data_IF_463375961799
#
_entry.id   IF_463375961799
#
_cell.length_a   1.000
_cell.length_b   1.000
_cell.length_c   1.000
_cell.angle_alpha   90.00
_cell.angle_beta   90.00
_cell.angle_gamma   90.00
#
_symmetry.space_group_name_H-M   'P 1'
#
loop_
_entity.id
_entity.type
_entity.pdbx_description
1 polymer ?
#
# COMPACT_ATOMS: atom_id res chain seq x y z
N UNK A 1 1.90 7.42 -10.99
CA UNK A 1 3.40 7.75 -10.69
C UNK A 1 4.20 7.82 -11.65
N UNK A 2 4.69 8.77 -10.95
CA UNK A 2 5.67 9.22 -12.08
C UNK A 2 6.71 9.36 -12.56
N UNK A 3 7.94 9.51 -13.63
CA UNK A 3 9.23 8.65 -13.57
C UNK A 3 9.94 9.29 -12.50
N UNK A 4 10.02 10.44 -12.23
CA UNK A 4 10.45 11.07 -10.86
C UNK A 4 10.22 10.09 -9.56
N UNK A 5 8.88 9.43 -9.54
CA UNK A 5 8.67 8.55 -8.15
C UNK A 5 9.38 7.53 -8.36
N UNK A 6 9.16 7.02 -9.35
CA UNK A 6 10.05 5.82 -9.76
C UNK A 6 11.58 5.70 -9.64
N UNK A 7 12.10 6.94 -9.87
CA UNK A 7 13.34 7.33 -9.37
C UNK A 7 13.85 7.46 -8.25
N UNK A 8 12.70 8.28 -7.65
CA UNK A 8 12.94 8.36 -6.10
C UNK A 8 13.49 7.28 -5.59
N UNK A 9 12.09 6.78 -5.63
CA UNK A 9 11.86 5.03 -4.90
C UNK A 9 13.00 4.49 -5.10
N UNK A 10 13.38 3.81 -6.41
CA UNK A 10 15.19 3.07 -6.34
C UNK A 10 15.90 3.24 -5.56
N UNK A 11 16.48 4.67 -5.65
CA UNK A 11 17.56 5.87 -4.57
C UNK A 11 17.62 5.43 -3.62
N UNK A 12 15.83 5.83 -2.81
CA UNK A 12 16.08 5.41 -0.96
C UNK A 12 15.60 4.40 -0.39
N UNK A 13 14.93 3.28 -1.53
CA UNK A 13 14.39 2.12 -1.26
C UNK A 13 15.43 1.37 -0.05
N UNK A 14 16.50 1.18 -0.16
CA UNK A 14 17.70 0.42 0.86
C UNK A 14 17.38 1.01 2.32
N UNK A 15 17.66 2.07 1.96
CA UNK A 15 17.54 2.67 3.27
C UNK A 15 16.18 3.44 3.95
N UNK A 16 15.27 3.34 3.67
CA UNK A 16 14.61 4.05 3.92
C UNK A 16 13.04 3.49 3.33
N UNK A 17 13.24 2.53 2.48
CA UNK A 17 11.68 1.96 1.81
C UNK A 17 10.99 0.72 2.81
N UNK A 18 9.97 0.60 2.90
CA UNK A 18 8.96 -0.10 3.62
C UNK A 18 8.07 -0.85 3.24
N UNK A 19 7.33 -1.32 3.37
CA UNK A 19 6.23 -2.12 3.27
C UNK A 19 5.34 -2.66 4.63
N UNK A 20 4.41 -1.33 4.92
CA UNK A 20 3.69 -1.90 6.49
C UNK A 20 2.12 -2.67 5.79
N UNK A 21 1.77 -3.40 6.63
CA UNK A 21 0.33 -4.12 6.45
C UNK A 21 -0.93 -3.77 7.55
N UNK A 22 -1.73 -2.95 6.94
CA UNK A 22 -2.75 -2.82 7.86
C UNK A 22 -4.34 -3.06 7.66
N UNK A 23 -5.31 -2.97 8.32
CA UNK A 23 -6.15 -2.84 7.56
C UNK A 23 -7.13 -2.38 7.10
N UNK A 24 -7.71 -2.60 5.78
CA UNK A 24 -8.53 -1.65 5.20
C UNK A 24 -9.01 -0.56 5.57
N UNK A 25 -8.30 0.86 4.90
CA UNK A 25 -8.84 1.86 5.35
C UNK A 25 -10.52 2.00 4.95
N UNK A 26 -11.08 2.80 5.61
CA UNK A 26 -12.43 3.30 5.15
C UNK A 26 -12.47 4.02 3.89
N UNK A 27 -11.83 4.86 3.26
CA UNK A 27 -11.96 4.98 2.18
C UNK A 27 -11.61 4.26 1.13
N UNK A 28 -11.24 2.72 1.03
CA UNK A 28 -11.35 2.13 0.04
C UNK A 28 -12.86 2.09 -0.31
N UNK A 29 -13.89 2.02 0.07
CA UNK A 29 -15.10 1.57 0.08
C UNK A 29 -15.26 2.72 -0.83
N UNK A 30 -14.92 3.56 -1.09
CA UNK A 30 -15.06 4.45 -2.59
C UNK A 30 -13.78 3.73 -3.98
N UNK A 31 -12.93 2.93 -3.55
CA UNK A 31 -12.37 2.33 -4.98
C UNK A 31 -13.16 0.52 -5.15
N UNK A 32 -14.11 0.22 -4.37
CA UNK A 32 -14.40 -1.44 -4.37
C UNK A 32 -15.68 -1.63 -3.72
N UNK A 33 -16.60 -1.65 -5.03
CA UNK A 33 -18.18 -2.30 -4.87
C UNK A 33 -18.49 -3.71 -4.08
N UNK A 34 -17.41 -3.37 -3.16
CA UNK A 34 -18.17 -4.73 -1.99
C UNK A 34 -17.68 -4.43 -0.69
N UNK A 35 -18.31 -4.79 0.21
CA UNK A 35 -17.92 -4.69 1.97
C UNK A 35 -16.92 -5.30 2.05
N UNK A 36 -15.71 -4.78 2.85
CA UNK A 36 -14.19 -4.79 3.35
C UNK A 36 -14.46 -5.10 4.67
N UNK A 37 -14.35 -6.40 5.10
CA UNK A 37 -14.05 -7.08 6.26
C UNK A 37 -12.48 -7.25 6.33
N UNK A 38 -12.04 -6.32 7.44
CA UNK A 38 -10.57 -7.08 7.81
C UNK A 38 -10.32 -8.07 8.17
N UNK A 39 -11.01 -9.19 8.65
CA UNK A 39 -10.70 -10.41 8.51
C UNK A 39 -10.07 -11.11 7.74
N UNK A 40 -10.66 -11.04 6.15
CA UNK A 40 -10.63 -11.52 4.76
C UNK A 40 -9.62 -10.77 4.21
N UNK A 41 -9.49 -8.79 4.66
CA UNK A 41 -8.70 -7.92 3.58
C UNK A 41 -7.96 -7.12 4.29
N UNK A 42 -6.80 -6.84 3.94
CA UNK A 42 -5.64 -6.10 4.35
C UNK A 42 -5.29 -5.20 3.38
N UNK A 43 -4.88 -3.79 3.84
CA UNK A 43 -3.99 -3.30 3.09
C UNK A 43 -2.86 -2.86 3.19
N UNK A 44 -1.61 -2.95 2.00
CA UNK A 44 -0.53 -2.80 2.13
C UNK A 44 -0.01 -1.31 1.86
N UNK A 45 0.98 -0.71 2.96
CA UNK A 45 1.23 0.81 2.30
C UNK A 45 2.48 0.21 1.74
N UNK A 46 3.23 0.66 0.74
CA UNK A 46 4.39 0.97 0.49
C UNK A 46 4.72 2.00 0.02
N UNK A 47 6.34 2.59 0.40
CA UNK A 47 6.63 4.27 0.14
C UNK A 47 7.95 4.16 1.24
N UNK A 48 8.35 5.02 1.42
CA UNK A 48 9.15 5.53 1.94
C UNK A 48 9.15 6.25 3.12
N UNK A 49 9.92 5.90 4.37
CA UNK A 49 9.75 6.70 5.81
C UNK A 49 11.07 7.27 5.80
N UNK A 50 10.92 8.65 7.25
CA UNK A 50 11.78 9.27 6.98
C UNK A 50 13.41 8.48 8.08
N UNK A 51 13.24 7.73 8.56
CA UNK A 51 14.30 7.14 9.07
C UNK A 51 13.76 5.05 8.89
N UNK A 52 15.00 4.38 9.10
CA UNK A 52 14.81 2.83 9.05
C UNK A 52 13.52 2.30 9.65
N UNK A 53 13.26 3.17 11.07
CA UNK A 53 12.53 2.54 12.03
C UNK A 53 11.53 3.40 12.28
N UNK A 54 11.18 4.26 11.11
CA UNK A 54 9.86 5.27 10.87
C UNK A 54 8.63 4.70 10.40
N UNK A 55 7.64 5.32 10.67
CA UNK A 55 6.73 5.18 10.12
C UNK A 55 6.31 5.68 8.58
N UNK A 56 6.43 4.65 7.59
CA UNK A 56 5.94 4.97 6.14
C UNK A 56 4.98 6.48 6.14
N UNK A 57 5.44 7.86 5.46
CA UNK A 57 4.69 9.06 5.43
C UNK A 57 4.86 9.49 3.66
N UNK A 58 5.82 9.07 3.30
CA UNK A 58 5.54 8.58 1.60
C UNK A 58 5.65 8.09 0.71
N UNK A 59 3.71 7.77 0.52
CA UNK A 59 3.64 6.71 0.34
C UNK A 59 3.40 7.03 -1.37
N UNK A 60 3.67 5.71 -1.65
CA UNK A 60 3.91 5.60 -3.49
C UNK A 60 3.02 4.58 -3.73
N UNK A 61 2.26 3.88 -3.07
CA UNK A 61 1.36 2.68 -3.54
C UNK A 61 0.38 2.16 -1.94
N UNK A 62 -0.99 1.88 -2.66
CA UNK A 62 -1.55 0.69 -1.33
C UNK A 62 -2.20 0.14 -2.04
N UNK A 63 -2.26 -1.25 -1.47
CA UNK A 63 -2.42 -2.27 -2.22
C UNK A 63 -3.81 -3.42 -0.95
N UNK A 64 -4.69 -3.09 -1.75
CA UNK A 64 -5.92 -3.99 -1.22
C UNK A 64 -5.77 -5.42 -1.36
N UNK A 65 -5.22 -6.42 -0.73
CA UNK A 65 -5.27 -7.60 -0.69
C UNK A 65 -6.28 -8.55 -0.06
N UNK A 66 -6.95 -9.89 -0.94
CA UNK A 66 -7.67 -10.56 0.19
C UNK A 66 -7.10 -11.87 -0.04
N UNK A 67 -6.93 -12.25 1.77
CA UNK A 67 -6.23 -12.76 1.97
C UNK A 67 -6.95 -14.72 1.85
N UNK A 68 -8.30 -15.00 1.16
CA UNK A 68 -9.00 -15.52 1.16
C UNK A 68 -8.01 -16.83 -0.16
N UNK A 69 -7.83 -17.91 0.12
CA UNK A 69 -6.95 -18.35 -1.40
C UNK A 69 -7.45 -18.90 -2.41
N UNK A 70 -9.31 -18.89 -2.33
CA UNK A 70 -9.71 -19.34 -3.50
C UNK A 70 -10.39 -17.99 -4.02
N UNK A 71 -10.33 -16.93 -3.44
CA UNK A 71 -10.63 -15.37 -3.88
C UNK A 71 -9.47 -14.48 -4.07
N UNK A 72 -8.89 -14.99 -5.56
CA UNK A 72 -7.50 -13.81 -5.04
C UNK A 72 -7.73 -12.06 -6.03
N UNK A 73 -7.81 -11.19 -4.96
CA UNK A 73 -8.60 -9.93 -5.26
C UNK A 73 -7.07 -9.61 -5.19
N UNK A 74 -7.19 -8.24 -5.78
CA UNK A 74 -5.92 -7.07 -5.22
C UNK A 74 -5.96 -5.85 -6.47
N UNK A 75 -6.11 -4.97 -5.53
CA UNK A 75 -6.23 -3.42 -6.14
C UNK A 75 -4.86 -2.50 -5.34
N UNK A 76 -5.01 -1.88 -6.73
CA UNK A 76 -3.62 -1.21 -6.49
C UNK A 76 -3.81 0.18 -6.82
N UNK A 77 -3.75 1.19 -5.70
CA UNK A 77 -4.29 2.75 -5.74
C UNK A 77 -2.31 2.97 -5.95
N UNK A 78 -2.23 3.71 -6.98
CA UNK A 78 -0.67 4.34 -7.04
C UNK A 78 -0.95 5.46 -6.56
N UNK A 79 -0.10 6.62 -6.36
CA UNK A 79 0.41 7.88 -6.27
C UNK A 79 0.33 8.28 -7.60
N UNK A 80 -0.89 10.00 -7.53
CA UNK A 80 -0.78 10.41 -8.45
C UNK A 80 0.42 10.79 -9.21
#
# INVERSE_FOLDING_TARGET
LDPADVLLFNLQFEERGGAELFDPAEDWQEHVDFDLNPDFFAEVVIGLADSEDGEINDVFARILLCREKDHKLCHIIWRE
#
